data_IF_517374555153
#
_entry.id   IF_517374555153
#
_cell.length_a   1.000
_cell.length_b   1.000
_cell.length_c   1.000
_cell.angle_alpha   90.00
_cell.angle_beta   90.00
_cell.angle_gamma   90.00
#
_symmetry.space_group_name_H-M   'P 1'
#
loop_
_entity.id
_entity.type
_entity.pdbx_description
1 polymer ?
#
# COMPACT_ATOMS: atom_id res chain seq x y z
N UNK A 1 -17.56 -6.70 25.13
CA UNK A 1 -16.77 -7.50 24.06
C UNK A 1 -15.72 -8.04 24.34
N UNK A 2 -15.71 -9.48 24.57
CA UNK A 2 -14.31 -9.96 24.59
C UNK A 2 -13.58 -9.95 23.24
N UNK A 3 -12.30 -9.59 23.78
CA UNK A 3 -11.34 -9.19 22.74
C UNK A 3 -11.07 -10.63 21.86
N UNK A 4 -10.55 -10.69 20.89
CA UNK A 4 -10.67 -12.60 20.37
C UNK A 4 -9.17 -12.34 19.28
N UNK A 5 -8.55 -12.83 18.94
CA UNK A 5 -7.34 -13.16 17.88
C UNK A 5 -7.79 -12.64 16.41
N UNK A 6 -6.50 -12.08 16.42
CA UNK A 6 -6.78 -11.83 14.39
C UNK A 6 -6.06 -12.63 13.72
N UNK A 7 -6.87 -12.71 12.65
CA UNK A 7 -5.87 -13.90 11.88
C UNK A 7 -4.94 -13.57 10.66
N UNK A 8 -3.32 -13.83 10.77
CA UNK A 8 -2.61 -12.39 10.24
C UNK A 8 -2.83 -12.62 8.47
N UNK A 9 -2.65 -13.64 8.24
CA UNK A 9 -3.02 -13.81 6.55
C UNK A 9 -4.66 -13.27 6.41
N UNK A 10 -5.88 -12.99 7.21
CA UNK A 10 -6.72 -12.84 6.67
C UNK A 10 -6.74 -11.10 6.91
N UNK A 11 -6.04 -10.42 7.52
CA UNK A 11 -5.68 -8.70 7.93
C UNK A 11 -4.79 -8.91 7.07
N UNK A 12 -3.56 -9.88 6.66
CA UNK A 12 -2.42 -9.56 5.50
C UNK A 12 -3.24 -9.17 3.89
N UNK A 13 -3.91 -10.02 3.83
CA UNK A 13 -4.65 -10.11 2.16
C UNK A 13 -5.54 -9.03 2.38
N UNK A 14 -6.68 -8.67 3.23
CA UNK A 14 -7.69 -7.65 3.66
C UNK A 14 -7.16 -6.56 3.30
N UNK A 15 -6.39 -5.77 3.98
CA UNK A 15 -5.07 -4.24 3.70
C UNK A 15 -4.43 -4.51 2.47
N UNK A 16 -3.86 -5.47 2.08
CA UNK A 16 -2.88 -5.67 0.89
C UNK A 16 -3.45 -5.06 -0.37
N UNK A 17 -4.83 -6.33 -0.62
CA UNK A 17 -5.54 -5.91 -1.64
C UNK A 17 -5.83 -4.58 -2.06
N UNK A 18 -6.88 -4.45 -0.87
CA UNK A 18 -7.43 -2.91 -1.14
C UNK A 18 -6.74 -2.37 -1.15
N UNK A 19 -5.33 -1.91 -1.19
CA UNK A 19 -4.86 -0.97 -0.76
C UNK A 19 -3.83 -0.83 -1.96
N UNK A 20 -3.57 -2.03 -2.62
CA UNK A 20 -2.88 -2.16 -3.85
C UNK A 20 -3.68 -1.68 -4.83
N UNK A 21 -5.04 -2.17 -5.08
CA UNK A 21 -5.89 -1.37 -5.82
C UNK A 21 -6.20 -0.16 -6.13
N UNK A 22 -6.12 0.65 -4.95
CA UNK A 22 -6.32 1.66 -4.22
C UNK A 22 -5.04 2.47 -5.38
N UNK A 23 -3.68 2.28 -4.90
CA UNK A 23 -2.56 2.67 -5.61
C UNK A 23 -2.67 2.72 -6.86
N UNK A 24 -2.71 1.62 -7.42
CA UNK A 24 -2.95 1.42 -9.16
C UNK A 24 -3.94 2.39 -9.50
N UNK A 25 -5.03 2.68 -9.07
CA UNK A 25 -5.98 3.94 -9.31
C UNK A 25 -5.60 5.35 -9.29
N UNK A 26 -4.62 5.78 -8.31
CA UNK A 26 -4.38 6.83 -8.35
C UNK A 26 -3.42 6.94 -9.07
N UNK A 27 -2.20 5.63 -9.32
CA UNK A 27 -1.22 6.08 -10.10
C UNK A 27 -1.71 6.19 -11.61
N UNK A 28 -2.87 5.46 -12.22
CA UNK A 28 -3.86 5.74 -13.04
C UNK A 28 -4.19 7.07 -13.28
N UNK A 29 -4.92 7.86 -12.21
CA UNK A 29 -5.39 9.14 -12.03
C UNK A 29 -4.48 9.90 -12.29
N UNK A 30 -2.89 9.75 -12.03
CA UNK A 30 -2.02 10.46 -11.69
C UNK A 30 -1.35 10.54 -13.51
N UNK A 31 -1.25 9.33 -14.16
CA UNK A 31 -1.22 9.10 -15.51
C UNK A 31 -2.02 9.92 -16.39
N UNK A 32 -2.97 10.17 -16.11
CA UNK A 32 -4.49 10.76 -17.27
C UNK A 32 -4.18 11.88 -16.51
N UNK A 33 -4.08 13.26 -15.42
CA UNK A 33 -4.85 14.01 -15.04
C UNK A 33 -3.34 14.91 -15.32
N UNK A 34 -2.06 14.37 -15.07
CA UNK A 34 -0.53 15.03 -14.10
C UNK A 34 0.80 14.84 -15.29
N UNK A 35 0.30 14.00 -16.66
CA UNK A 35 1.37 13.97 -17.54
C UNK A 35 1.54 14.87 -17.81
N UNK A 36 3.20 15.63 -17.95
CA UNK A 36 3.32 16.87 -18.58
C UNK A 36 3.70 18.34 -18.11
N UNK A 37 2.54 18.13 -16.25
CA UNK A 37 2.71 19.39 -16.01
C UNK A 37 4.16 19.69 -15.47
N UNK A 38 3.97 20.77 -15.64
CA UNK A 38 5.74 21.23 -15.21
C UNK A 38 6.42 21.08 -13.89
N UNK A 39 5.58 21.25 -13.04
CA UNK A 39 6.30 20.24 -11.70
C UNK A 39 6.45 19.12 -11.35
N UNK A 40 5.61 18.41 -12.19
CA UNK A 40 5.45 16.82 -12.34
C UNK A 40 6.94 16.35 -12.96
N UNK A 41 7.07 16.95 -14.55
CA UNK A 41 8.18 17.06 -14.99
C UNK A 41 9.70 17.06 -14.27
N UNK A 42 9.49 18.26 -13.15
CA UNK A 42 10.69 18.53 -12.47
C UNK A 42 10.61 17.37 -11.61
N UNK A 43 10.18 17.17 -11.06
CA UNK A 43 10.19 16.16 -9.73
C UNK A 43 10.46 14.90 -10.69
N UNK A 44 9.99 14.36 -11.74
CA UNK A 44 10.52 13.27 -12.53
C UNK A 44 11.58 13.67 -13.18
N UNK A 45 12.40 14.73 -12.87
CA UNK A 45 14.04 14.47 -13.54
C UNK A 45 14.79 14.23 -12.15
N UNK A 46 13.97 14.22 -10.76
CA UNK A 46 15.44 13.89 -9.79
C UNK A 46 14.82 12.44 -9.00
N UNK A 47 13.55 12.13 -9.37
CA UNK A 47 13.27 10.65 -8.50
C UNK A 47 12.72 9.76 -9.42
N UNK A 48 12.70 8.61 -9.38
CA UNK A 48 13.47 7.43 -10.19
C UNK A 48 11.75 7.05 -10.09
N UNK A 49 10.96 6.38 -11.08
CA UNK A 49 9.78 6.59 -10.82
C UNK A 49 8.46 6.94 -10.69
N UNK A 50 9.21 8.46 -10.16
CA UNK A 50 8.08 9.65 -9.97
C UNK A 50 6.90 9.84 -11.53
N UNK A 51 8.01 9.83 -12.62
CA UNK A 51 7.07 10.40 -14.20
C UNK A 51 5.45 9.33 -13.95
N UNK A 52 4.19 10.48 -13.92
CA UNK A 52 3.60 9.04 -14.36
C UNK A 52 3.31 7.90 -15.10
N UNK A 53 3.28 6.93 -15.54
CA UNK A 53 3.25 5.90 -16.29
C UNK A 53 2.37 4.46 -16.19
N UNK A 54 1.74 4.18 -17.29
CA UNK A 54 1.05 3.06 -16.36
C UNK A 54 2.31 1.97 -15.72
N UNK A 55 3.23 1.55 -16.47
CA UNK A 55 4.58 0.94 -16.05
C UNK A 55 4.54 1.19 -14.07
N UNK A 56 4.70 2.65 -14.12
CA UNK A 56 4.65 3.08 -12.43
C UNK A 56 3.40 3.05 -11.46
N UNK A 57 2.26 3.20 -12.05
CA UNK A 57 1.20 3.21 -11.41
C UNK A 57 1.03 1.20 -10.77
N UNK A 58 2.03 0.43 -12.34
CA UNK A 58 1.52 -0.84 -11.63
C UNK A 58 2.41 -1.41 -10.31
N UNK A 59 4.42 -0.68 -10.97
CA UNK A 59 5.23 -0.90 -10.00
C UNK A 59 4.72 -0.45 -8.75
N UNK A 60 4.28 0.92 -8.29
CA UNK A 60 3.38 1.52 -7.32
C UNK A 60 2.85 0.37 -6.29
N UNK A 61 1.22 -0.11 -6.98
CA UNK A 61 0.52 -0.81 -7.18
C UNK A 61 0.99 -2.34 -6.39
N UNK A 62 2.16 -2.90 -6.54
CA UNK A 62 2.84 -4.15 -6.15
C UNK A 62 3.54 -3.80 -5.00
N UNK A 63 4.23 -2.55 -5.39
CA UNK A 63 4.94 -2.27 -3.88
C UNK A 63 4.16 -2.26 -2.72
N UNK A 64 3.14 -1.59 -3.15
CA UNK A 64 1.66 -1.43 -1.68
C UNK A 64 1.41 -2.34 -1.35
N UNK A 65 1.36 -3.62 -2.39
CA UNK A 65 0.47 -4.83 -2.13
C UNK A 65 1.65 -5.44 -0.91
N UNK A 66 3.37 -5.41 -1.35
CA UNK A 66 4.09 -6.02 -0.55
C UNK A 66 4.45 -5.37 0.63
N UNK A 67 4.31 -4.35 1.29
CA UNK A 67 4.47 -3.23 2.01
C UNK A 67 3.53 -3.98 3.15
N UNK A 68 2.13 -3.37 2.65
CA UNK A 68 1.07 -3.18 3.18
C UNK A 68 0.82 -4.71 3.83
N UNK A 69 0.59 -5.60 2.99
CA UNK A 69 0.60 -7.37 3.24
C UNK A 69 1.36 -7.26 4.80
N UNK A 70 2.99 -7.56 4.93
CA UNK A 70 3.89 -7.14 5.41
C UNK A 70 3.64 -6.43 6.92
N UNK A 71 3.00 -5.39 6.05
CA UNK A 71 3.00 -4.65 7.79
C UNK A 71 1.67 -4.99 8.74
N UNK A 72 0.58 -5.16 7.74
CA UNK A 72 -0.37 -5.28 8.49
C UNK A 72 -0.12 -7.13 9.17
N UNK A 73 0.19 -8.18 8.81
CA UNK A 73 0.42 -9.20 9.14
C UNK A 73 1.43 -8.67 10.70
N UNK A 74 2.59 -8.36 10.70
CA UNK A 74 3.05 -8.10 11.87
C UNK A 74 2.22 -7.32 12.74
N UNK A 75 1.08 -6.31 12.23
CA UNK A 75 0.43 -5.42 13.49
C UNK A 75 -0.63 -6.63 13.73
N UNK A 76 -1.28 -7.75 13.12
CA UNK A 76 -2.04 -9.15 13.87
C UNK A 76 -0.91 -9.53 14.57
N UNK A 77 -0.08 -10.33 14.73
CA UNK A 77 0.74 -10.73 15.29
C UNK A 77 1.02 -9.93 16.78
N UNK A 78 1.35 -8.74 16.51
CA UNK A 78 1.30 -7.67 17.59
C UNK A 78 0.47 -7.55 18.76
N UNK A 79 -0.92 -7.57 17.98
CA UNK A 79 -1.77 -7.31 18.86
C UNK A 79 -2.54 -8.68 19.39
N UNK A 80 -2.18 -9.86 18.60
CA UNK A 80 -2.09 -11.39 19.36
C UNK A 80 -1.42 -10.99 20.53
N UNK A 81 -0.13 -10.80 20.12
CA UNK A 81 0.87 -11.33 21.48
C UNK A 81 0.10 -10.09 22.53
N UNK A 82 -0.14 -8.60 22.00
CA UNK A 82 -0.38 -8.22 23.60
C UNK A 82 -1.70 -8.57 23.69
N UNK A 83 -2.60 -9.46 23.48
CA UNK A 83 -3.59 -9.80 24.06
C UNK A 83 -3.64 -10.87 25.01
N UNK A 84 -2.44 -11.86 24.32
CA UNK A 84 -1.99 -12.72 25.49
C UNK A 84 -1.64 -12.73 26.53
N UNK A 85 -0.49 -11.41 26.62
CA UNK A 85 -0.26 -11.08 27.70
C UNK A 85 -0.75 -10.12 28.63
N UNK A 86 -2.20 -9.47 28.36
CA UNK A 86 -3.21 -8.80 29.69
C UNK A 86 -4.20 -9.99 29.50
N UNK A 87 -4.55 -11.18 29.06
CA UNK A 87 -5.06 -11.95 29.79
C UNK A 87 -4.34 -13.00 30.83
#
# INVERSE_FOLDING_TARGET
>A
MEFSKINPLALGISISVLSALASFFMGLAAFVFYTGKPFVAMVGSIYLSYTPSLANAGLGAAIVLMNTFVSSYIAAWVYNFLLDYIR
#
